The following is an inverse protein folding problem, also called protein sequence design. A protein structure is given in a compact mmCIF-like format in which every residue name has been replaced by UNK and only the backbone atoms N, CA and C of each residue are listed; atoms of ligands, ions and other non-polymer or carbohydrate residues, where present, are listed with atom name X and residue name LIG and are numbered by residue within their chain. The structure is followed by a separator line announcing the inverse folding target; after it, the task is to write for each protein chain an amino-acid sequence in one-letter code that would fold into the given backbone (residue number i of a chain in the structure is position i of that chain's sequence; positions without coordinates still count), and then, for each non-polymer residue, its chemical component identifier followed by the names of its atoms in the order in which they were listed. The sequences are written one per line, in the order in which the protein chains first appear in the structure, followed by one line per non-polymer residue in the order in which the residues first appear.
data_IF_573698215868
#
_entry.id   IF_573698215868
#
_cell.length_a   1.000
_cell.length_b   1.000
_cell.length_c   1.000
_cell.angle_alpha   90.00
_cell.angle_beta   90.00
_cell.angle_gamma   90.00
#
_symmetry.space_group_name_H-M   'P 1'
#
loop_
_entity.id
_entity.type
_entity.pdbx_description
1 polymer ?
#
# COMPACT_ATOMS: atom_id res chain seq x y z
N UNK A 1 9.46 -13.26 0.25
CA UNK A 1 9.16 -12.32 1.40
C UNK A 1 8.69 -10.67 0.74
N UNK A 2 7.87 -10.38 1.24
CA UNK A 2 7.58 -9.15 0.73
C UNK A 2 7.03 -8.17 1.79
N UNK A 3 7.14 -6.90 1.66
CA UNK A 3 6.23 -6.09 2.23
C UNK A 3 4.42 -5.83 1.49
N UNK A 4 3.56 -5.27 2.44
CA UNK A 4 2.13 -5.50 2.19
C UNK A 4 1.91 -3.85 2.68
N UNK A 5 0.67 -3.43 1.81
CA UNK A 5 0.31 -1.83 2.31
C UNK A 5 -1.19 -2.62 2.83
N UNK A 6 -1.30 -1.94 3.91
CA UNK A 6 -2.70 -2.65 4.58
C UNK A 6 -3.43 -1.76 4.54
N UNK A 7 -4.67 -1.37 5.42
CA UNK A 7 -5.68 -1.09 5.61
C UNK A 7 -5.68 0.78 5.62
N UNK A 8 -4.47 1.22 6.32
CA UNK A 8 -4.37 2.62 6.24
C UNK A 8 -4.89 3.22 5.52
N UNK A 9 -4.41 2.57 3.95
CA UNK A 9 -3.62 3.39 2.90
C UNK A 9 -4.87 3.89 1.90
N UNK A 10 -6.18 3.20 2.50
CA UNK A 10 -7.01 3.22 1.94
C UNK A 10 -8.08 4.37 2.42
N UNK A 11 -8.23 5.35 0.80
CA UNK A 11 -8.87 6.86 0.76
C UNK A 11 -7.40 8.04 1.06
N UNK A 12 -6.64 7.36 1.62
CA UNK A 12 -5.78 8.47 1.80
C UNK A 12 -4.29 8.10 0.68
N UNK A 13 -3.61 6.69 0.21
CA UNK A 13 -3.27 6.40 -1.28
C UNK A 13 -1.76 7.87 -1.10
N UNK A 14 -1.20 7.84 -0.21
CA UNK A 14 -0.30 8.66 -0.53
C UNK A 14 1.34 8.16 -1.11
N UNK A 15 1.39 8.43 -2.08
CA UNK A 15 2.39 7.78 -3.03
C UNK A 15 4.33 8.01 -2.90
N UNK A 16 4.44 8.55 -1.35
CA UNK A 16 5.88 8.69 -1.01
C UNK A 16 6.66 7.38 -0.88
N UNK A 17 5.97 6.61 -0.33
CA UNK A 17 6.51 5.04 -1.03
C UNK A 17 6.86 4.41 -1.88
N UNK A 18 6.41 5.25 -3.13
CA UNK A 18 6.65 4.55 -3.89
C UNK A 18 8.28 5.07 -4.66
N UNK A 19 8.45 6.48 -4.35
CA UNK A 19 9.59 7.05 -5.02
C UNK A 19 10.99 6.23 -4.26
N UNK A 20 11.09 5.56 -3.34
CA UNK A 20 12.36 4.34 -2.88
C UNK A 20 12.65 3.27 -3.52
N UNK A 21 11.30 2.90 -4.15
CA UNK A 21 11.23 1.68 -4.80
C UNK A 21 12.00 1.23 -5.67
N UNK A 22 13.21 0.44 -5.90
CA UNK A 22 14.19 -0.20 -6.73
C UNK A 22 13.51 -0.68 -8.17
N UNK A 23 12.46 -1.30 -7.76
CA UNK A 23 12.02 -2.53 -8.38
C UNK A 23 10.71 -2.27 -8.74
N UNK A 24 10.32 -1.28 -8.38
CA UNK A 24 8.95 -0.80 -9.19
C UNK A 24 7.62 -1.23 -9.15
N UNK A 25 7.46 -2.19 -7.98
CA UNK A 25 7.02 -3.35 -7.34
C UNK A 25 5.40 -2.66 -6.93
N UNK A 26 5.13 -1.63 -6.44
CA UNK A 26 3.55 -1.05 -6.56
C UNK A 26 2.98 -0.64 -7.18
N UNK A 27 1.93 -0.80 -7.50
CA UNK A 27 0.61 -0.90 -8.28
C UNK A 27 -0.48 -0.20 -7.95
N UNK A 28 -1.43 0.79 -8.66
CA UNK A 28 -1.89 1.68 -8.14
C UNK A 28 -3.39 1.63 -8.95
N UNK A 29 -4.64 1.63 -7.85
CA UNK A 29 -5.90 1.44 -8.04
C UNK A 29 -6.71 2.93 -7.42
N UNK A 30 -8.04 2.94 -7.65
CA UNK A 30 -8.83 4.03 -7.60
C UNK A 30 -7.88 4.75 -5.99
N UNK A 31 -8.35 4.12 -4.79
CA UNK A 31 -8.25 4.58 -3.54
C UNK A 31 -7.22 3.89 -2.80
N UNK A 32 -6.35 2.85 -3.52
CA UNK A 32 -5.64 2.04 -2.58
C UNK A 32 -4.49 2.12 -3.63
N UNK A 33 -2.76 1.34 -2.76
CA UNK A 33 -2.03 0.70 -3.41
C UNK A 33 -1.86 -0.66 -2.90
N UNK A 34 -1.43 -1.56 -4.19
CA UNK A 34 -0.75 -2.84 -3.78
C UNK A 34 0.02 -2.83 -4.14
N UNK A 35 1.51 -4.12 -3.55
CA UNK A 35 2.73 -4.13 -3.77
C UNK A 35 2.67 -5.49 -4.07
N UNK A 36 3.39 -5.81 -5.39
CA UNK A 36 3.55 -6.71 -6.04
C UNK A 36 4.39 -7.73 -5.04
N UNK A 37 4.21 -8.88 -4.85
CA UNK A 37 5.28 -9.84 -3.71
C UNK A 37 5.98 -10.81 -4.41
N UNK A 38 5.88 -10.81 -5.85
CA UNK A 38 6.64 -11.62 -6.74
C UNK A 38 7.92 -10.53 -6.99
N UNK A 39 7.57 -8.99 -7.23
CA UNK A 39 8.73 -8.36 -7.38
C UNK A 39 9.39 -7.33 -6.32
N UNK A 40 8.64 -7.43 -5.16
CA UNK A 40 9.09 -6.86 -3.80
C UNK A 40 10.55 -7.26 -3.53
N UNK A 41 11.50 -7.15 -3.39
CA UNK A 41 12.51 -7.33 -3.10
C UNK A 41 12.94 -7.04 -1.24
N UNK A 42 12.38 -6.73 -0.52
CA UNK A 42 11.86 -6.45 0.85
C UNK A 42 12.98 -5.60 1.22
N UNK A 43 13.36 -4.51 0.83
CA UNK A 43 14.20 -3.25 1.08
C UNK A 43 13.88 -2.72 1.65
N UNK A 44 12.61 -2.52 2.67
CA UNK A 44 11.99 -1.23 3.63
C UNK A 44 11.85 -0.43 3.60
N UNK A 45 12.80 0.37 2.06
CA UNK A 45 12.74 1.63 2.02
C UNK A 45 11.39 2.29 2.05
N UNK A 46 9.85 1.64 1.58
CA UNK A 46 9.02 2.26 1.26
C UNK A 46 8.04 2.87 2.33
N UNK A 47 8.64 1.58 3.99
CA UNK A 47 8.20 1.27 5.05
C UNK A 47 8.23 2.88 5.82
N UNK A 48 9.68 3.45 6.28
CA UNK A 48 10.15 4.90 6.15
C UNK A 48 9.03 6.53 5.66
N UNK A 49 8.61 5.69 4.24
CA UNK A 49 8.24 7.25 3.59
C UNK A 49 6.87 7.10 3.38
N UNK A 50 5.98 5.91 4.00
CA UNK A 50 4.09 5.92 4.32
C UNK A 50 4.08 6.86 5.57
N UNK A 51 3.10 8.20 5.08
CA UNK A 51 3.14 8.87 6.27
C UNK A 51 2.01 8.52 7.38
N UNK A 52 1.15 7.37 6.82
CA UNK A 52 0.30 6.85 7.80
C UNK A 52 1.02 5.44 8.32
N UNK A 53 1.75 5.27 8.19
CA UNK A 53 2.34 3.77 8.47
C UNK A 53 1.55 2.46 8.24
N UNK A 54 1.34 2.42 6.75
CA UNK A 54 0.41 1.16 6.45
C UNK A 54 1.32 0.22 5.42
N UNK A 55 2.32 0.08 5.51
CA UNK A 55 3.22 -0.98 4.75
C UNK A 55 4.14 -1.69 6.02
N UNK A 56 3.78 -2.95 5.71
CA UNK A 56 4.67 -3.83 6.97
C UNK A 56 5.10 -5.21 6.01
N UNK A 57 6.11 -5.40 7.04
CA UNK A 57 6.44 -7.06 6.16
C UNK A 57 5.26 -8.02 6.12
N UNK A 58 5.65 -9.06 5.87
CA UNK A 58 4.35 -10.07 5.77
C UNK A 58 4.53 -10.58 6.82
N UNK A 59 5.87 -10.53 7.64
CA UNK A 59 5.86 -11.52 8.55
C UNK A 59 5.85 -9.91 10.05
N UNK A 60 5.41 -9.24 9.81
CA UNK A 60 5.31 -8.38 10.84
C UNK A 60 3.34 -7.71 10.69
N UNK A 61 2.75 -8.11 10.07
CA UNK A 61 1.61 -8.09 9.97
C UNK A 61 0.84 -8.01 10.94
N UNK A 62 -0.10 -7.03 11.83
CA UNK A 62 -0.76 -6.26 12.97
C UNK A 62 -2.48 -7.43 12.95
N UNK A 63 -1.94 -8.00 13.90
CA UNK A 63 -3.15 -8.88 14.22
C UNK A 63 -4.86 -8.50 13.50
N UNK A 64 -5.32 -8.91 12.69
CA UNK A 64 -6.63 -8.66 11.55
C UNK A 64 -6.06 -8.14 10.39
N UNK A 65 -4.34 -7.69 9.81
CA UNK A 65 -4.26 -7.19 8.76
C UNK A 65 -3.65 -8.59 7.51
N UNK A 66 -4.15 -9.52 8.11
CA UNK A 66 -3.11 -10.55 7.16
C UNK A 66 -3.90 -10.96 5.84
N UNK A 67 -4.74 -10.49 5.99
CA UNK A 67 -5.76 -10.36 4.78
C UNK A 67 -5.21 -9.52 3.55
N UNK A 68 -4.54 -8.57 4.05
CA UNK A 68 -3.77 -7.52 3.14
C UNK A 68 -2.72 -8.37 2.33
N UNK A 69 -2.11 -9.70 2.80
CA UNK A 69 -0.99 -9.79 1.71
C UNK A 69 -1.48 -10.61 0.16
N UNK A 70 -2.66 -11.12 0.56
CA UNK A 70 -3.40 -12.02 -0.62
C UNK A 70 -4.15 -10.70 -1.25
N UNK A 71 -4.34 -9.56 -0.50
CA UNK A 71 -5.47 -8.64 -1.56
C UNK A 71 -4.22 -7.46 -2.17
N UNK A 72 -2.92 -7.89 -1.79
CA UNK A 72 -1.77 -6.96 -2.51
C UNK A 72 -1.70 -8.08 -3.58
N UNK A 73 -1.56 -9.11 -3.53
CA UNK A 73 -1.15 -10.01 -5.03
C UNK A 73 -2.10 -10.41 -5.72
N UNK A 74 -3.40 -10.09 -5.30
CA UNK A 74 -4.62 -10.28 -6.29
C UNK A 74 -4.25 -8.66 -7.02
N UNK A 75 -4.79 -7.95 -6.39
CA UNK A 75 -4.75 -6.43 -6.47
C UNK A 75 -3.34 -5.94 -7.69
N UNK A 76 -2.73 -7.00 -7.43
CA UNK A 76 -0.98 -6.33 -7.84
C UNK A 76 -0.88 -6.85 -9.75
N UNK A 77 -1.76 -7.61 -9.61
CA UNK A 77 -2.33 -8.39 -11.10
C UNK A 77 -3.75 -7.54 -11.94
N UNK A 78 -3.91 -6.47 -11.49
CA UNK A 78 -5.15 -6.43 -12.41
C UNK A 78 -4.92 -4.62 -12.39
N UNK A 79 -4.13 -4.05 -11.06
CA UNK A 79 -3.80 -3.29 -11.56
C UNK A 79 -2.22 -2.15 -11.86
N UNK A 80 -2.40 -0.97 -12.71
CA UNK A 80 -1.26 -0.34 -13.75
C UNK A 80 0.13 -0.35 -12.55
N UNK A 81 1.47 -0.50 -12.84
CA UNK A 81 2.21 -0.31 -12.14
C UNK A 81 2.50 1.10 -12.24
N UNK A 82 2.75 1.91 -10.75
CA UNK A 82 2.56 3.42 -10.88
C UNK A 82 4.67 3.62 -10.04
N UNK A 83 4.84 4.18 -10.78
CA UNK A 83 6.62 4.81 -10.59
C UNK A 83 6.70 6.40 -9.93
N UNK A 84 6.22 7.11 -9.83
CA UNK A 84 5.71 8.75 -9.36
C UNK A 84 5.22 8.98 -8.62
N UNK A 85 5.67 9.96 -7.68
CA UNK A 85 5.21 10.20 -6.72
C UNK A 85 3.77 10.92 -7.46
N UNK A 86 2.59 11.20 -6.60
CA UNK A 86 1.33 11.57 -7.13
C UNK A 86 0.70 12.73 -5.59
N UNK A 87 -0.09 13.68 -6.05
CA UNK A 87 -0.75 13.87 -4.93
C UNK A 87 -1.74 12.98 -4.54
N UNK A 88 -1.96 12.99 -2.88
CA UNK A 88 -2.69 12.37 -1.99
C UNK A 88 -4.04 12.50 -2.36
N UNK A 89 -4.71 11.86 -1.81
CA UNK A 89 -6.54 11.49 -2.13
C UNK A 89 -6.83 13.10 -1.45
N UNK A 90 -8.19 13.27 -1.92
CA UNK A 90 -8.50 14.93 -1.73
C UNK A 90 -8.42 15.18 0.01
N UNK A 91 -9.02 14.01 0.22
CA UNK A 91 -9.26 14.16 1.98
C UNK A 91 -8.51 13.04 3.34
N UNK A 92 -7.14 13.05 2.02
CA UNK A 92 -6.19 11.60 2.58
C UNK A 92 -6.15 12.16 4.24
N UNK A 93 -5.91 13.10 4.66
CA UNK A 93 -5.80 13.65 6.10
C UNK A 93 -6.71 13.11 7.19
N UNK A 94 -8.27 13.51 6.57
CA UNK A 94 -8.64 12.68 7.23
C UNK A 94 -9.44 11.46 7.83
N UNK A 95 -8.90 10.11 6.26
CA UNK A 95 -9.03 9.51 6.35
C UNK A 95 -7.93 8.85 6.63
N UNK A 96 -6.60 9.14 7.10
CA UNK A 96 -5.28 9.13 7.66
C UNK A 96 -5.53 8.07 9.47
N UNK A 97 -6.47 9.12 9.94
CA UNK A 97 -7.29 8.87 11.53
C UNK A 97 -8.40 7.62 11.84
N UNK A 98 -9.06 7.13 10.91
CA UNK A 98 -10.17 6.15 10.46
C UNK A 98 -9.56 4.97 10.32
N UNK A 99 -10.59 4.42 11.48
CA UNK A 99 -10.03 2.74 11.28
C UNK A 99 -10.68 2.01 10.69
N UNK A 100 -10.90 0.89 10.38
CA UNK A 100 -11.52 -0.16 9.71
C UNK A 100 -12.13 0.43 8.76
N UNK A 101 -11.52 0.91 7.83
CA UNK A 101 -11.58 1.31 6.33
C UNK A 101 -11.83 0.08 5.39
N UNK A 102 -11.74 -1.50 5.64
CA UNK A 102 -11.26 -2.20 4.24
C UNK A 102 -12.70 -2.00 3.62
N UNK A 103 -13.87 -2.00 4.63
CA UNK A 103 -15.12 -2.64 3.01
C UNK A 103 -14.78 -1.00 2.18
N UNK A 104 -14.24 0.25 2.37
CA UNK A 104 -14.46 1.38 1.52
C UNK A 104 -13.72 1.13 0.25
N UNK A 105 -12.88 0.13 0.37
CA UNK A 105 -11.41 -0.21 -0.81
C UNK A 105 -12.40 -0.35 -1.93
N UNK A 106 -11.49 0.37 -3.11
CA UNK A 106 -11.91 -0.11 -4.54
C UNK A 106 -11.18 -0.33 -5.43
N UNK A 107 -11.83 -1.60 -6.35
CA UNK A 107 -10.70 -2.48 -6.91
C UNK A 107 -11.11 -1.77 -8.60
#
# INVERSE_FOLDING_TARGET
MTHVVTEACIHCKYTDCVVPCPVDCFHEGPNFLAIDPDECIDCTLCVEECPVHAIYRDVDLPDGQEVFLEINARLATLWPVIIQKKPALPEAERWAQVEQKRHLLEE
#
